data_IF_815952394240
#
_entry.id   IF_815952394240
#
_cell.length_a   1.000
_cell.length_b   1.000
_cell.length_c   1.000
_cell.angle_alpha   90.00
_cell.angle_beta   90.00
_cell.angle_gamma   90.00
#
_symmetry.space_group_name_H-M   'P 1'
#
loop_
_entity.id
_entity.type
_entity.pdbx_description
1 polymer ?
#
# COMPACT_ATOMS: atom_id res chain seq x y z
N UNK A 1 39.47 10.06 -13.17
CA UNK A 1 38.29 9.24 -13.63
C UNK A 1 37.67 7.99 -12.42
N UNK A 2 38.57 8.20 -11.45
CA UNK A 2 38.09 6.49 -11.16
C UNK A 2 37.43 6.96 -9.88
N UNK A 3 37.23 8.21 -9.55
CA UNK A 3 36.82 8.62 -8.25
C UNK A 3 34.70 8.19 -8.23
N UNK A 4 34.36 9.09 -9.23
CA UNK A 4 33.04 9.63 -9.77
C UNK A 4 31.87 7.74 -9.91
N UNK A 5 32.99 6.84 -10.37
CA UNK A 5 32.47 5.26 -10.36
C UNK A 5 32.11 4.27 -9.36
N UNK A 6 33.29 4.89 -8.09
CA UNK A 6 33.07 4.42 -6.89
C UNK A 6 31.27 4.87 -6.19
N UNK A 7 31.17 6.41 -6.73
CA UNK A 7 30.03 6.29 -5.85
C UNK A 7 29.28 6.56 -6.19
N UNK A 8 29.12 6.28 -7.31
CA UNK A 8 28.04 5.75 -8.78
C UNK A 8 27.32 4.30 -8.50
N UNK A 9 28.54 3.09 -8.03
CA UNK A 9 28.43 1.68 -7.63
C UNK A 9 27.78 1.78 -6.05
N UNK A 10 27.66 2.50 -5.20
CA UNK A 10 27.55 2.58 -4.05
C UNK A 10 26.23 2.94 -3.69
N UNK A 11 25.91 4.23 -4.43
CA UNK A 11 24.25 5.15 -4.27
C UNK A 11 23.32 3.79 -5.45
N UNK A 12 23.43 2.52 -6.10
CA UNK A 12 23.05 1.93 -6.77
C UNK A 12 22.87 0.55 -6.31
N UNK A 13 23.65 -0.05 -5.24
CA UNK A 13 23.51 -0.85 -4.08
C UNK A 13 22.16 -0.33 -2.79
N UNK A 14 22.52 0.80 -2.82
CA UNK A 14 21.65 1.39 -1.90
C UNK A 14 20.32 2.00 -2.42
N UNK A 15 20.13 1.67 -3.48
CA UNK A 15 18.92 1.97 -3.55
C UNK A 15 17.96 0.85 -4.50
N UNK A 16 18.91 -0.57 -4.46
CA UNK A 16 18.21 -1.81 -4.59
C UNK A 16 17.74 -2.57 -3.42
N UNK A 17 18.37 -1.98 -2.62
CA UNK A 17 18.45 -2.45 -1.17
C UNK A 17 16.75 -1.89 -0.45
N UNK A 18 16.63 -0.55 -1.08
CA UNK A 18 15.68 -0.08 -0.65
C UNK A 18 14.02 -0.40 -1.08
N UNK A 19 14.36 -0.54 -2.47
CA UNK A 19 13.24 -1.32 -3.29
C UNK A 19 13.04 -2.51 -2.63
N UNK A 20 13.30 -3.66 -2.05
CA UNK A 20 13.72 -4.46 -1.27
C UNK A 20 12.71 -4.62 -0.25
N UNK A 21 13.16 -3.83 0.29
CA UNK A 21 12.95 -3.49 1.87
C UNK A 21 11.06 -3.20 1.79
N UNK A 22 10.61 -2.72 0.90
CA UNK A 22 9.43 -2.35 0.92
C UNK A 22 8.29 -3.28 0.19
N UNK A 23 8.50 -4.44 -0.46
CA UNK A 23 7.69 -5.39 -0.77
C UNK A 23 6.86 -6.06 0.62
N UNK A 24 8.23 -6.83 1.92
CA UNK A 24 7.56 -7.39 2.45
C UNK A 24 6.32 -6.85 3.19
N UNK A 25 6.40 -5.90 3.94
CA UNK A 25 5.00 -4.71 4.24
C UNK A 25 4.03 -5.29 3.82
N UNK A 26 3.48 -4.48 2.24
CA UNK A 26 2.62 -4.46 1.50
C UNK A 26 2.01 -5.89 1.44
N UNK A 27 3.18 -6.60 1.15
CA UNK A 27 2.38 -8.25 1.58
C UNK A 27 1.64 -8.82 2.83
N UNK A 28 2.56 -8.29 3.91
CA UNK A 28 1.84 -9.07 4.99
C UNK A 28 0.69 -8.02 5.46
N UNK A 29 0.60 -6.72 4.81
CA UNK A 29 -0.40 -5.91 5.09
C UNK A 29 -1.71 -6.52 3.72
N UNK A 30 -1.67 -7.28 2.67
CA UNK A 30 -2.42 -7.30 2.35
C UNK A 30 -3.10 -8.88 2.29
N UNK A 31 -2.15 -9.80 3.25
CA UNK A 31 -2.36 -10.97 3.41
C UNK A 31 -3.06 -11.04 4.80
N UNK A 32 -2.60 -10.12 5.75
CA UNK A 32 -3.80 -9.61 6.86
C UNK A 32 -5.43 -9.39 6.51
N UNK A 33 -5.08 -8.36 5.91
CA UNK A 33 -6.59 -7.26 5.88
C UNK A 33 -7.55 -8.37 4.07
N UNK A 34 -6.69 -9.56 3.75
CA UNK A 34 -7.21 -10.50 2.78
C UNK A 34 -8.28 -11.25 3.63
N UNK A 35 -8.56 -11.11 5.34
CA UNK A 35 -9.52 -11.69 6.25
C UNK A 35 -10.65 -10.68 6.36
N UNK A 36 -11.53 -10.79 5.57
CA UNK A 36 -12.88 -10.13 5.72
C UNK A 36 -13.38 -9.59 7.92
N UNK A 37 -12.96 -9.93 9.06
CA UNK A 37 -13.48 -9.69 9.75
C UNK A 37 -12.18 -8.54 9.89
N UNK A 38 -10.46 -9.26 9.85
CA UNK A 38 -9.74 -8.13 10.15
C UNK A 38 -9.65 -6.38 9.61
N UNK A 39 -10.72 -7.07 8.25
CA UNK A 39 -10.59 -5.79 7.38
C UNK A 39 -11.64 -4.95 8.15
N UNK A 40 -12.71 -5.56 8.48
CA UNK A 40 -13.94 -4.94 8.83
C UNK A 40 -13.58 -4.06 10.38
N UNK A 41 -12.75 -4.64 10.84
CA UNK A 41 -11.84 -4.07 12.29
C UNK A 41 -11.61 -2.92 11.79
N UNK A 42 -10.57 -3.10 10.91
CA UNK A 42 -9.71 -1.57 10.25
C UNK A 42 -10.48 -0.66 10.03
N UNK A 43 -11.70 -1.25 8.80
CA UNK A 43 -12.89 -0.19 8.00
C UNK A 43 -12.96 0.39 9.91
N UNK A 44 -13.93 0.10 10.78
CA UNK A 44 -14.76 0.34 12.03
C UNK A 44 -13.80 1.24 12.57
N UNK A 45 -12.47 0.78 12.84
CA UNK A 45 -11.59 1.78 13.68
C UNK A 45 -11.08 2.77 12.79
N UNK A 46 -11.07 2.98 11.32
CA UNK A 46 -10.82 4.43 10.78
C UNK A 46 -11.83 5.16 10.67
N UNK A 47 -12.92 4.60 10.50
CA UNK A 47 -14.00 5.60 9.91
C UNK A 47 -14.75 5.93 11.04
N UNK A 48 -14.98 5.63 11.99
CA UNK A 48 -15.72 5.54 13.20
C UNK A 48 -16.67 4.28 13.47
N UNK A 49 -17.03 3.56 12.41
CA UNK A 49 -17.81 2.65 12.19
C UNK A 49 -18.19 1.70 12.99
N UNK A 50 -19.61 0.94 12.96
CA UNK A 50 -19.87 0.04 14.08
C UNK A 50 -20.08 -1.25 13.23
N UNK A 51 -19.86 -1.88 12.19
CA UNK A 51 -20.41 -2.93 11.25
C UNK A 51 -19.87 -4.05 11.77
N UNK A 52 -20.90 -5.02 11.64
CA UNK A 52 -20.61 -6.84 12.72
C UNK A 52 -20.62 -7.40 11.91
N UNK A 53 -21.20 -7.59 10.55
CA UNK A 53 -21.02 -8.51 9.41
C UNK A 53 -20.21 -8.21 8.37
N UNK A 54 -19.10 -9.33 8.81
CA UNK A 54 -17.65 -9.14 7.65
C UNK A 54 -17.90 -9.76 6.14
N UNK A 55 -19.04 -10.60 6.27
CA UNK A 55 -19.76 -11.16 4.99
C UNK A 55 -20.56 -9.97 4.03
N UNK A 56 -20.66 -9.13 4.97
CA UNK A 56 -21.31 -7.86 4.22
C UNK A 56 -20.19 -7.43 3.25
N UNK A 57 -18.90 -7.20 3.53
CA UNK A 57 -17.56 -6.46 2.55
C UNK A 57 -17.80 -7.57 1.33
N UNK A 58 -17.33 -6.84 0.25
CA UNK A 58 -17.47 -7.47 -1.19
C UNK A 58 -15.60 -6.95 -1.51
N UNK A 59 -14.57 -7.80 -1.19
CA UNK A 59 -13.39 -7.29 -1.92
C UNK A 59 -13.46 -7.77 -3.24
N UNK A 60 -12.63 -6.48 -3.74
CA UNK A 60 -12.61 -5.97 -5.30
C UNK A 60 -11.09 -5.61 -5.95
N UNK A 61 -10.50 -6.21 -5.14
CA UNK A 61 -9.04 -5.88 -4.93
C UNK A 61 -8.48 -6.07 -6.61
N UNK A 62 -7.75 -5.71 -6.70
CA UNK A 62 -7.40 -5.47 -8.43
C UNK A 62 -5.73 -6.16 -8.59
N UNK A 63 -6.45 -7.74 -8.73
CA UNK A 63 -5.17 -8.61 -8.38
C UNK A 63 -4.33 -8.70 -9.88
N UNK A 64 -4.77 -7.79 -10.91
CA UNK A 64 -4.56 -7.97 -12.44
C UNK A 64 -4.40 -6.85 -13.13
N UNK A 65 -4.02 -5.70 -13.13
CA UNK A 65 -3.93 -5.32 -14.50
C UNK A 65 -3.24 -5.31 -15.55
N UNK A 66 -3.12 -6.05 -16.38
CA UNK A 66 -1.99 -6.22 -17.77
C UNK A 66 -1.58 -5.35 -17.96
N UNK A 67 -1.77 -3.90 -17.88
CA UNK A 67 -0.79 -2.83 -18.46
C UNK A 67 -0.36 -1.90 -17.23
N UNK A 68 1.06 -2.05 -17.28
CA UNK A 68 1.30 -1.12 -16.09
C UNK A 68 1.58 -1.51 -14.72
N UNK A 69 1.65 -2.75 -14.12
CA UNK A 69 1.85 -3.43 -13.26
C UNK A 69 1.20 -2.39 -11.94
N UNK A 70 0.03 -2.26 -12.15
CA UNK A 70 -1.10 -1.29 -11.19
C UNK A 70 -1.55 -2.19 -10.42
N UNK A 71 -1.34 -2.69 -8.82
CA UNK A 71 -1.95 -3.48 -7.62
C UNK A 71 -2.33 -2.12 -6.91
N UNK A 72 -3.28 -2.38 -6.09
CA UNK A 72 -3.29 -2.02 -5.32
C UNK A 72 -3.76 -3.02 -3.72
N UNK A 73 -3.32 -2.47 -2.84
CA UNK A 73 -3.18 -3.12 -1.83
C UNK A 73 -4.35 -4.32 -1.62
N UNK A 74 -5.70 -3.58 -1.06
CA UNK A 74 -6.72 -3.50 -0.95
C UNK A 74 -8.26 -2.66 -1.08
N UNK A 75 -8.89 -3.47 -2.03
CA UNK A 75 -10.25 -2.72 -2.35
C UNK A 75 -11.50 -3.49 -1.87
N UNK A 76 -12.07 -2.80 -1.48
CA UNK A 76 -13.47 -3.41 -0.62
C UNK A 76 -14.55 -2.39 -1.23
N UNK A 77 -16.27 -2.93 -1.21
CA UNK A 77 -17.23 -2.09 -0.49
C UNK A 77 -17.85 -2.54 0.30
N UNK A 78 -18.21 -1.80 1.17
CA UNK A 78 -19.38 -1.75 2.45
C UNK A 78 -20.13 -0.99 2.10
N UNK A 79 -21.48 -1.57 2.12
CA UNK A 79 -22.80 -0.71 1.71
C UNK A 79 -22.68 -0.01 0.37
N UNK A 80 -22.40 1.78 0.60
CA UNK A 80 -22.53 2.81 -0.45
C UNK A 80 -21.22 3.15 -0.60
N UNK A 81 -19.89 2.52 0.50
CA UNK A 81 -18.94 2.74 0.60
C UNK A 81 -17.45 1.81 -0.41
N UNK A 82 -16.93 2.33 -1.61
CA UNK A 82 -16.08 1.64 -2.13
C UNK A 82 -14.42 2.14 -1.62
N UNK A 83 -13.68 1.54 -0.43
CA UNK A 83 -12.77 1.76 0.12
C UNK A 83 -11.60 1.19 -0.58
N UNK A 84 -10.47 1.64 -0.69
CA UNK A 84 -9.15 1.71 -1.07
C UNK A 84 -8.48 2.00 -0.14
N UNK A 85 -7.41 1.07 0.05
CA UNK A 85 -6.44 0.48 1.22
C UNK A 85 -4.64 0.68 0.93
N UNK A 86 -4.02 1.74 1.08
CA UNK A 86 -2.83 1.26 0.18
C UNK A 86 -1.79 1.35 1.83
N UNK A 87 -1.03 0.23 1.68
CA UNK A 87 0.13 0.66 1.95
C UNK A 87 1.21 1.27 1.85
N UNK A 88 1.84 2.08 2.75
CA UNK A 88 2.99 3.07 1.65
C UNK A 88 4.52 2.75 3.34
N UNK A 89 5.70 2.65 2.37
CA UNK A 89 6.87 2.57 3.09
C UNK A 89 7.65 4.10 2.85
N UNK A 90 7.80 4.41 1.97
CA UNK A 90 8.05 5.51 1.55
C UNK A 90 7.03 7.27 1.09
N UNK A 91 7.45 8.10 1.03
CA UNK A 91 6.49 9.58 0.82
C UNK A 91 6.06 9.16 -0.43
N UNK A 92 4.92 9.26 -0.97
CA UNK A 92 4.49 9.51 -2.40
C UNK A 92 3.55 10.81 -2.64
N UNK A 93 4.03 11.30 -3.42
CA UNK A 93 3.40 13.05 -3.31
C UNK A 93 2.13 12.27 -4.59
N UNK A 94 2.69 11.12 -5.69
CA UNK A 94 1.58 10.75 -6.57
C UNK A 94 0.44 10.19 -6.53
N UNK A 95 0.38 9.64 -4.99
CA UNK A 95 -0.70 8.68 -4.33
C UNK A 95 -2.20 8.99 -4.66
N UNK A 96 -2.95 10.74 -4.76
CA UNK A 96 -3.93 10.78 -5.51
C UNK A 96 -3.95 10.64 -6.99
N UNK A 97 -2.86 10.66 -8.25
CA UNK A 97 -2.82 10.75 -9.21
C UNK A 97 -3.27 8.68 -9.42
N UNK A 98 -2.30 7.83 -8.66
CA UNK A 98 -2.50 6.81 -8.75
C UNK A 98 -3.46 5.90 -8.07
N UNK A 99 -4.82 6.58 -7.28
CA UNK A 99 -6.34 6.52 -6.93
C UNK A 99 -7.09 6.34 -7.60
N UNK A 100 -6.92 7.76 -8.42
CA UNK A 100 -7.74 7.94 -9.79
C UNK A 100 -7.62 6.77 -11.04
N UNK A 101 -6.16 6.14 -10.99
CA UNK A 101 -6.36 4.81 -11.98
C UNK A 101 -7.13 4.13 -11.75
N UNK A 102 -6.51 3.58 -9.89
CA UNK A 102 -7.64 2.78 -9.59
C UNK A 102 -8.90 2.08 -9.39
N UNK A 103 -9.21 3.68 -9.07
CA UNK A 103 -11.07 4.24 -9.13
C UNK A 103 -11.77 3.79 -10.17
N UNK A 104 -11.01 4.65 -11.44
CA UNK A 104 -11.36 4.78 -12.63
C UNK A 104 -11.59 2.92 -13.03
N UNK A 105 -10.20 2.20 -12.83
CA UNK A 105 -10.25 0.88 -13.25
C UNK A 105 -11.84 0.14 -12.65
N UNK A 106 -11.81 0.54 -11.15
CA UNK A 106 -12.84 -0.34 -10.22
C UNK A 106 -14.11 0.26 -10.72
N UNK A 107 -14.48 1.70 -11.01
CA UNK A 107 -15.63 2.49 -11.91
C UNK A 107 -16.21 1.18 -13.55
N UNK A 108 -14.72 1.11 -13.92
CA UNK A 108 -15.27 0.59 -15.38
C UNK A 108 -15.39 -1.13 -15.39
N UNK A 109 -15.08 -1.55 -14.18
CA UNK A 109 -15.79 -2.82 -13.79
C UNK A 109 -17.09 -3.39 -13.36
N UNK A 110 -17.47 -1.79 -12.34
CA UNK A 110 -18.88 -1.82 -11.96
C UNK A 110 -20.00 -1.27 -12.79
N UNK A 111 -19.46 -0.64 -13.47
CA UNK A 111 -20.15 -0.33 -14.71
C UNK A 111 -19.99 -1.48 -15.88
N UNK A 112 -19.73 -2.68 -15.65
CA UNK A 112 -19.40 -3.41 -17.26
C UNK A 112 -20.76 -3.89 -17.33
N UNK A 113 -21.22 -4.04 -18.54
CA UNK A 113 -22.95 -4.62 -18.93
C UNK A 113 -23.88 -3.38 -18.85
N UNK A 114 -23.57 -2.08 -18.27
CA UNK A 114 -24.30 -1.09 -18.08
C UNK A 114 -24.11 -0.05 -19.41
N UNK A 115 -25.25 0.68 -19.71
CA UNK A 115 -25.34 1.65 -20.93
C UNK A 115 -25.11 2.60 -20.53
N UNK A 116 -23.90 2.95 -20.45
CA UNK A 116 -23.27 4.25 -20.20
C UNK A 116 -23.87 5.94 -20.61
N UNK A 117 -24.02 5.16 -21.80
CA UNK A 117 -25.12 6.57 -23.12
C UNK A 117 -26.35 6.64 -22.99
N UNK A 118 -26.91 5.50 -21.88
CA UNK A 118 -28.47 5.45 -21.24
C UNK A 118 -28.84 7.25 -20.84
N UNK A 119 -29.86 7.76 -21.02
CA UNK A 119 -30.24 8.52 -19.59
C UNK A 119 -30.42 8.18 -18.56
N UNK A 120 -30.49 6.93 -18.06
CA UNK A 120 -30.69 6.95 -16.47
C UNK A 120 -29.59 6.68 -16.02
N UNK A 121 -29.15 7.58 -14.83
CA UNK A 121 -27.90 7.35 -13.98
C UNK A 121 -27.73 6.55 -13.63
N UNK A 122 -26.76 5.69 -13.85
CA UNK A 122 -25.70 4.66 -12.92
C UNK A 122 -25.02 4.82 -11.61
N UNK A 123 -25.82 4.37 -10.48
CA UNK A 123 -25.11 5.12 -8.97
C UNK A 123 -23.67 3.82 -8.71
N UNK A 124 -22.71 4.75 -9.04
CA UNK A 124 -21.64 3.81 -8.04
C UNK A 124 -21.57 4.25 -6.48
N UNK A 125 -20.65 3.11 -5.76
CA UNK A 125 -20.67 3.15 -4.60
C UNK A 125 -19.66 4.50 -4.23
N UNK A 126 -19.51 5.06 -3.08
CA UNK A 126 -18.18 6.26 -3.10
C UNK A 126 -17.49 6.13 -2.62
N UNK A 127 -15.93 6.43 -3.61
CA UNK A 127 -14.66 6.01 -3.17
C UNK A 127 -14.26 6.66 -1.97
N UNK A 128 -13.14 6.16 -1.26
CA UNK A 128 -12.46 6.87 -0.30
C UNK A 128 -10.88 5.90 -0.50
N UNK A 129 -10.04 6.99 -0.49
CA UNK A 129 -8.45 6.58 -0.39
C UNK A 129 -7.89 6.62 0.80
N UNK A 130 -6.99 5.89 0.90
CA UNK A 130 -6.87 5.80 2.86
C UNK A 130 -5.29 5.12 2.54
N UNK A 131 -4.42 5.92 2.86
CA UNK A 131 -2.77 5.40 3.17
C UNK A 131 -2.71 5.09 4.20
N UNK A 132 -1.75 4.24 4.84
CA UNK A 132 -1.14 3.53 5.68
C UNK A 132 0.12 3.91 5.85
N UNK A 133 0.61 4.88 6.25
CA UNK A 133 2.23 5.25 6.02
C UNK A 133 2.73 4.47 7.64
N UNK A 134 4.50 3.84 7.53
CA UNK A 134 5.12 3.24 8.14
C UNK A 134 6.33 3.41 7.44
N UNK A 135 6.22 4.63 6.90
CA UNK A 135 8.08 4.90 6.53
C UNK A 135 8.95 5.47 7.36
N UNK A 136 10.59 4.91 6.95
CA UNK A 136 11.31 6.02 8.03
C UNK A 136 11.10 7.08 8.16
N UNK A 137 11.27 7.77 7.03
CA UNK A 137 10.81 9.67 6.99
C UNK A 137 9.75 10.03 7.55
N UNK A 138 10.20 11.01 8.73
CA UNK A 138 9.12 11.83 9.58
C UNK A 138 8.12 12.28 8.80
N UNK A 139 6.38 11.95 8.75
CA UNK A 139 5.55 12.73 8.43
C UNK A 139 4.35 13.20 9.42
N UNK A 140 3.41 13.77 9.20
CA UNK A 140 2.27 14.14 10.44
C UNK A 140 2.00 13.24 10.34
N UNK A 141 1.01 12.67 11.71
CA UNK A 141 -0.27 12.05 12.18
C UNK A 141 -0.89 11.50 11.19
N UNK A 142 -1.60 12.48 10.48
CA UNK A 142 -2.65 12.64 9.44
C UNK A 142 -2.01 14.10 8.51
N UNK A 143 -2.09 13.24 7.06
CA UNK A 143 -2.21 14.31 5.73
C UNK A 143 -2.80 13.73 5.04
N UNK A 144 -3.58 15.15 4.50
CA UNK A 144 -4.82 15.06 3.05
C UNK A 144 -3.67 15.85 2.27
N UNK A 145 -3.75 14.68 0.78
CA UNK A 145 -2.97 14.54 -0.35
C UNK A 145 -4.02 14.90 -1.44
N UNK A 146 -3.53 15.98 -2.17
CA UNK A 146 -5.01 16.70 -3.38
C UNK A 146 -4.35 16.32 -4.75
N UNK A 147 -5.37 15.53 -5.44
CA UNK A 147 -4.99 15.47 -7.49
C UNK A 147 -4.99 17.17 -7.67
N UNK A 148 -4.97 18.05 -7.20
CA UNK A 148 -5.00 19.14 -7.68
C UNK A 148 -3.51 19.85 -7.58
N UNK A 149 -3.30 19.19 -6.37
CA UNK A 149 -1.60 19.73 -6.34
C UNK A 149 -0.74 19.58 -7.50
N UNK A 150 -1.00 18.53 -8.11
CA UNK A 150 -0.08 18.08 -9.60
C UNK A 150 -0.72 18.78 -10.63
N UNK A 151 -1.69 19.78 -10.70
CA UNK A 151 -2.54 20.37 -11.96
C UNK A 151 -1.39 21.60 -12.04
N UNK A 152 -0.66 21.62 -13.46
CA UNK A 152 0.02 22.87 -14.13
C UNK A 152 -1.02 23.78 -14.29
N UNK A 153 -0.91 25.02 -13.45
CA UNK A 153 -1.24 26.03 -13.74
C UNK A 153 -2.48 25.63 -12.75
N UNK A 154 -2.62 27.64 -12.53
CA UNK A 154 -4.06 28.08 -11.69
C UNK A 154 -5.32 27.80 -12.35
N UNK A 155 -5.82 26.00 -11.96
CA UNK A 155 -7.09 25.76 -12.87
C UNK A 155 -7.90 27.20 -13.62
N UNK A 156 -8.70 27.23 -14.24
CA UNK A 156 -8.98 28.20 -14.83
C UNK A 156 -10.07 28.41 -14.27
N UNK A 157 -11.13 27.55 -13.53
CA UNK A 157 -12.25 27.74 -12.24
C UNK A 157 -12.82 29.24 -12.02
N UNK A 158 -13.60 29.84 -12.09
CA UNK A 158 -13.63 30.70 -11.79
C UNK A 158 -14.33 31.33 -10.52
N UNK A 159 -14.59 29.90 -9.46
CA UNK A 159 -14.45 29.89 -9.24
C UNK A 159 -13.71 29.11 -7.72
N UNK A 160 -12.59 28.95 -8.33
CA UNK A 160 -11.30 28.49 -7.21
C UNK A 160 -11.26 27.02 -7.16
N UNK A 161 -12.26 25.98 -7.27
CA UNK A 161 -12.20 24.69 -6.92
C UNK A 161 -11.90 23.81 -8.57
N UNK A 162 -11.09 22.83 -8.69
CA UNK A 162 -10.86 21.90 -10.17
C UNK A 162 -11.80 20.96 -10.21
N UNK A 163 -12.48 21.12 -11.49
CA UNK A 163 -13.45 20.28 -12.04
C UNK A 163 -13.66 19.28 -11.77
N UNK A 164 -12.02 18.45 -11.36
CA UNK A 164 -11.21 17.24 -11.34
C UNK A 164 -10.48 17.52 -9.69
N UNK A 165 -11.17 16.48 -8.95
CA UNK A 165 -10.35 16.50 -7.33
C UNK A 165 -10.82 14.89 -6.67
N UNK A 166 -9.53 14.51 -6.44
CA UNK A 166 -9.37 13.34 -5.19
C UNK A 166 -8.71 13.61 -4.55
N UNK A 167 -9.01 13.21 -2.96
CA UNK A 167 -8.21 13.52 -1.93
C UNK A 167 -7.94 11.85 -1.44
N UNK A 168 -6.48 11.93 -1.16
CA UNK A 168 -6.06 10.84 -0.21
C UNK A 168 -5.70 11.25 0.92
N UNK A 169 -6.28 10.39 2.37
CA UNK A 169 -5.95 10.72 4.08
C UNK A 169 -4.98 9.33 3.84
N UNK A 170 -3.20 10.12 4.36
CA UNK A 170 -2.53 9.41 4.73
C UNK A 170 -2.64 9.50 6.14
N UNK A 171 -2.71 7.75 7.39
CA UNK A 171 -2.46 7.98 8.27
C UNK A 171 -1.02 7.45 8.48
N UNK A 172 -0.61 8.48 9.82
CA UNK A 172 0.76 7.69 9.99
C UNK A 172 0.39 6.71 11.40
N UNK A 173 1.07 5.39 10.66
CA UNK A 173 0.77 3.89 11.90
C UNK A 173 2.22 3.91 12.24
N UNK A 174 2.89 4.62 12.54
CA UNK A 174 4.23 4.53 13.17
C UNK A 174 4.32 4.83 14.88
N UNK A 175 4.88 4.39 15.50
CA UNK A 175 4.79 4.35 17.11
C UNK A 175 4.96 6.04 17.05
N UNK A 176 4.06 6.08 18.24
CA UNK A 176 3.44 7.42 18.97
C UNK A 176 2.48 8.45 17.69
N UNK A 177 1.96 7.62 16.90
CA UNK A 177 1.21 8.18 15.79
C UNK A 177 0.09 7.59 15.75
N UNK A 178 -1.39 7.98 15.32
CA UNK A 178 -2.83 7.51 15.86
C UNK A 178 -3.07 6.42 16.53
N UNK A 179 -2.43 6.36 18.15
CA UNK A 179 -2.31 5.67 19.13
C UNK A 179 -4.51 5.27 19.25
N UNK A 180 -5.62 5.97 18.83
CA UNK A 180 -6.67 5.71 18.87
C UNK A 180 -6.63 4.36 17.77
N UNK A 181 -6.56 4.84 16.32
CA UNK A 181 -6.27 3.63 15.51
C UNK A 181 -5.73 2.45 16.04
N UNK A 182 -4.91 2.36 16.08
CA UNK A 182 -4.09 0.73 16.79
C UNK A 182 -5.00 0.16 18.11
N UNK A 183 -5.34 0.91 19.22
CA UNK A 183 -5.86 0.64 20.14
C UNK A 183 -7.49 0.08 19.76
N UNK A 184 -8.03 0.46 18.67
CA UNK A 184 -9.01 -0.05 18.32
C UNK A 184 -9.13 -0.70 16.84
N UNK A 185 -7.70 -1.44 16.23
CA UNK A 185 -7.24 -2.36 15.43
C UNK A 185 -6.28 -2.95 16.01
N UNK A 186 -6.29 -3.72 16.83
CA UNK A 186 -5.21 -4.54 17.41
C UNK A 186 -4.07 -5.25 16.36
N UNK A 187 -4.72 -5.86 15.46
CA UNK A 187 -3.83 -5.92 14.39
C UNK A 187 -3.07 -5.53 13.56
N UNK A 188 -3.49 -3.87 13.29
CA UNK A 188 -3.31 -2.96 12.74
C UNK A 188 -1.62 -2.69 13.83
N UNK A 189 -2.03 -2.78 15.19
CA UNK A 189 -0.94 -2.53 16.33
C UNK A 189 0.45 -3.65 16.30
N UNK A 190 -0.46 -4.70 16.01
CA UNK A 190 0.33 -6.06 15.87
C UNK A 190 1.27 -5.80 14.60
N UNK A 191 1.10 -5.53 13.84
CA UNK A 191 1.43 -5.45 11.94
C UNK A 191 2.17 -4.32 12.41
N UNK A 192 2.62 -3.17 12.58
CA UNK A 192 3.58 -1.66 12.96
C UNK A 192 5.03 -2.46 13.85
N UNK A 193 4.66 -3.50 15.16
CA UNK A 193 5.17 -4.49 15.79
C UNK A 193 6.03 -5.43 14.96
N UNK A 194 5.50 -5.98 14.21
CA UNK A 194 6.19 -7.14 13.36
C UNK A 194 7.51 -5.97 12.38
N UNK A 195 7.17 -5.12 11.28
CA UNK A 195 7.63 -4.69 10.72
C UNK A 195 8.98 -2.97 11.60
N UNK A 196 8.61 -3.15 12.67
CA UNK A 196 9.70 -2.26 13.66
C UNK A 196 10.85 -3.59 14.17
N UNK A 197 10.19 -4.89 14.75
CA UNK A 197 10.97 -6.03 15.04
C UNK A 197 11.56 -6.11 12.83
N UNK A 198 11.05 -6.22 12.76
CA UNK A 198 12.16 -6.71 11.15
C UNK A 198 12.79 -5.48 10.78
N UNK A 199 12.88 -4.53 10.70
CA UNK A 199 13.60 -2.66 10.38
C UNK A 199 14.77 -3.23 12.06
N UNK A 200 14.41 -3.78 13.03
CA UNK A 200 15.82 -3.65 13.70
C UNK A 200 16.77 -4.83 13.27
N UNK A 201 16.33 -5.51 13.03
CA UNK A 201 16.87 -6.84 12.39
C UNK A 201 18.16 -6.51 11.10
N UNK A 202 17.14 -6.04 10.55
CA UNK A 202 17.91 -5.33 8.72
C UNK A 202 18.64 -4.15 8.78
N UNK A 203 19.50 -3.72 10.41
CA UNK A 203 20.57 -3.39 10.67
C UNK A 203 21.75 -3.48 10.77
N UNK A 204 21.56 -5.19 11.03
CA UNK A 204 22.74 -6.39 11.46
C UNK A 204 22.55 -7.17 10.21
N UNK A 205 22.16 -7.77 9.63
CA UNK A 205 21.88 -8.98 8.96
C UNK A 205 20.81 -8.70 7.83
N UNK A 206 21.20 -9.32 6.48
CA UNK A 206 20.59 -9.43 5.38
C UNK A 206 18.94 -9.61 5.44
N UNK A 207 18.12 -8.70 4.84
CA UNK A 207 16.90 -8.89 4.93
C UNK A 207 15.94 -10.56 5.21
N UNK A 208 16.48 -10.93 4.09
CA UNK A 208 15.99 -12.40 4.56
C UNK A 208 16.19 -13.17 6.00
N UNK A 209 17.35 -13.02 6.51
CA UNK A 209 17.09 -13.27 7.85
C UNK A 209 16.98 -12.41 8.56
N UNK A 210 17.06 -10.86 8.89
CA UNK A 210 16.18 -10.47 8.96
C UNK A 210 14.31 -10.88 9.33
N UNK A 211 14.14 -11.26 8.14
CA UNK A 211 12.34 -11.27 7.69
C UNK A 211 12.36 -13.06 8.70
N UNK A 212 13.04 -14.12 8.95
CA UNK A 212 13.23 -15.40 9.72
C UNK A 212 13.59 -14.99 10.58
N UNK A 213 14.26 -14.21 11.72
CA UNK A 213 14.40 -13.90 12.86
C UNK A 213 13.42 -13.41 13.42
N UNK A 214 12.49 -11.89 12.83
CA UNK A 214 11.60 -11.16 13.07
C UNK A 214 10.33 -12.51 13.75
N UNK A 215 10.01 -13.05 12.12
CA UNK A 215 8.81 -14.06 12.38
C UNK A 215 9.32 -14.49 14.00
N UNK A 216 9.97 -16.02 14.06
CA UNK A 216 10.31 -16.31 14.84
C UNK A 216 10.17 -15.60 16.51
N UNK A 217 10.66 -14.42 16.37
CA UNK A 217 10.40 -13.27 17.77
C UNK A 217 9.13 -12.92 18.26
N UNK A 218 8.64 -12.29 16.61
CA UNK A 218 7.13 -12.16 16.93
C UNK A 218 6.01 -13.33 17.30
N UNK A 219 6.35 -14.40 16.65
CA UNK A 219 5.43 -15.81 17.29
C UNK A 219 5.81 -15.89 18.69
N UNK A 220 6.56 -16.06 19.42
CA UNK A 220 7.23 -16.06 20.15
C UNK A 220 6.55 -14.74 21.55
N UNK A 221 6.77 -13.92 21.09
CA UNK A 221 5.78 -12.47 21.97
C UNK A 221 4.40 -12.44 21.92
N UNK A 222 3.72 -13.46 20.79
CA UNK A 222 2.75 -13.16 20.32
C UNK A 222 2.09 -12.16 19.80
N UNK A 223 2.79 -11.63 18.91
CA UNK A 223 2.71 -10.29 18.04
C UNK A 223 2.22 -11.07 16.66
N UNK A 224 1.16 -11.20 16.05
CA UNK A 224 0.66 -11.93 14.94
C UNK A 224 0.46 -13.11 14.84
N UNK A 225 0.76 -13.99 16.36
CA UNK A 225 1.15 -15.52 16.38
C UNK A 225 0.56 -16.34 15.19
N UNK A 226 -1.31 -16.51 15.82
CA UNK A 226 -1.75 -17.09 15.02
C UNK A 226 -1.90 -16.51 13.11
N UNK A 227 -1.41 -15.65 12.83
CA UNK A 227 -1.44 -15.84 11.16
C UNK A 227 0.30 -16.23 11.26
N UNK A 228 0.95 -15.97 11.59
CA UNK A 228 2.99 -16.13 11.25
C UNK A 228 2.95 -17.25 11.12
N UNK A 229 2.54 -18.03 12.40
CA UNK A 229 2.52 -19.99 12.40
C UNK A 229 2.25 -20.01 11.06
N UNK A 230 0.66 -20.06 10.82
CA UNK A 230 -0.19 -20.68 9.63
C UNK A 230 0.91 -19.89 8.37
N UNK A 231 0.87 -18.94 7.83
CA UNK A 231 1.96 -18.13 6.91
C UNK A 231 3.64 -17.85 6.64
N UNK A 232 3.55 -18.58 7.81
CA UNK A 232 5.38 -18.60 8.04
C UNK A 232 6.37 -19.06 6.96
N UNK A 233 6.01 -19.60 6.47
CA UNK A 233 6.29 -20.10 4.71
C UNK A 233 6.37 -19.33 3.63
N UNK A 234 5.12 -19.00 3.51
CA UNK A 234 4.83 -17.97 2.51
C UNK A 234 5.16 -16.48 3.55
N UNK A 235 5.22 -15.84 4.25
CA UNK A 235 6.26 -14.68 4.64
C UNK A 235 7.33 -14.68 4.41
N UNK A 236 8.30 -15.36 4.60
CA UNK A 236 9.49 -15.45 4.26
C UNK A 236 9.53 -15.79 2.59
N UNK A 237 9.09 -16.83 1.92
CA UNK A 237 9.12 -16.71 0.43
C UNK A 237 8.98 -15.98 -0.55
N UNK A 238 7.79 -15.23 0.43
CA UNK A 238 7.36 -13.80 -1.00
C UNK A 238 8.04 -12.56 -0.71
N UNK A 239 8.86 -12.73 0.57
CA UNK A 239 9.76 -11.58 0.70
C UNK A 239 10.98 -11.87 -0.34
N UNK A 240 11.01 -13.24 -0.04
CA UNK A 240 12.65 -13.49 -1.41
C UNK A 240 12.27 -13.17 -2.96
N UNK A 241 10.98 -13.58 -3.60
CA UNK A 241 10.34 -14.12 -4.82
C UNK A 241 10.34 -13.00 -6.07
N UNK A 242 9.78 -11.81 -4.74
CA UNK A 242 9.45 -10.76 -5.15
C UNK A 242 10.38 -9.34 -5.34
N UNK A 243 11.72 -9.93 -4.43
CA UNK A 243 13.05 -10.01 -4.63
C UNK A 243 13.72 -10.13 -6.06
N UNK A 244 13.40 -11.46 -5.96
CA UNK A 244 13.90 -12.44 -7.50
C UNK A 244 13.37 -11.15 -8.56
N UNK A 245 12.13 -11.01 -8.85
CA UNK A 245 11.52 -10.54 -10.07
C UNK A 245 11.52 -8.81 -10.43
N UNK A 246 11.69 -8.28 -9.41
CA UNK A 246 12.36 -7.05 -9.53
C UNK A 246 13.17 -6.71 -10.39
N UNK A 247 14.13 -7.44 -9.29
CA UNK A 247 15.97 -7.99 -9.65
C UNK A 247 16.00 -7.58 -11.74
N UNK A 248 15.48 -8.91 -11.70
CA UNK A 248 15.24 -9.86 -13.17
C UNK A 248 14.44 -8.39 -13.85
N UNK A 249 13.70 -7.92 -13.81
CA UNK A 249 12.69 -6.52 -14.72
C UNK A 249 13.70 -5.44 -14.22
N UNK A 250 14.26 -5.30 -13.54
CA UNK A 250 15.59 -3.97 -13.98
C UNK A 250 17.03 -4.35 -14.62
N UNK A 251 16.94 -5.45 -14.46
CA UNK A 251 17.94 -6.03 -15.02
C UNK A 251 17.72 -5.94 -16.91
N UNK A 252 16.32 -6.49 -17.25
CA UNK A 252 16.43 -6.62 -18.42
C UNK A 252 15.75 -4.58 -18.92
N UNK A 253 15.65 -4.23 -18.25
CA UNK A 253 15.22 -2.67 -18.14
C UNK A 253 16.42 -1.91 -18.64
N UNK A 254 17.59 -2.46 -17.78
CA UNK A 254 18.53 -1.68 -17.54
C UNK A 254 19.72 -2.26 -19.27
N UNK A 255 19.17 -3.62 -19.80
CA UNK A 255 20.06 -4.55 -21.04
C UNK A 255 19.05 -3.46 -21.91
N UNK A 256 18.01 -3.37 -22.03
CA UNK A 256 16.96 -2.40 -23.53
C UNK A 256 17.59 -1.24 -23.38
N UNK A 257 18.40 -0.80 -22.27
CA UNK A 257 18.29 0.76 -22.26
C UNK A 257 19.63 1.20 -23.05
N UNK A 258 20.74 -0.38 -22.72
CA UNK A 258 22.06 -0.43 -23.50
C UNK A 258 22.43 -0.52 -24.41
N UNK A 259 21.52 -1.65 -25.02
CA UNK A 259 20.79 -2.08 -26.60
C UNK A 259 19.99 -1.13 -27.82
N UNK A 260 19.65 0.32 -26.71
CA UNK A 260 18.72 1.46 -27.55
C UNK A 260 19.42 2.30 -28.04
N UNK A 261 20.92 2.28 -27.59
CA UNK A 261 21.92 3.59 -28.15
C UNK A 261 22.66 3.37 -29.46
#
# INVERSE_FOLDING_TARGET
MTKQVVEERSGQGRAAEHAVARNYKDTIFRMLYSDKKELLMLYNAESGGNYTEPEELEVVTLEQAIYMSMKNDVSFILDTSLSLYEQQSTVCANMPLRDLMYVAKQFETLAAGRDIHSSRLIRLPSPRFITFYNGKREQPERLEQRLSDAYCGRGSAADGEPNLELRVLQLNINPGYNEELKRKCPTLFQYMQYVECVRRYERDMPLREAVETAVEECIRKGILRDFLLREKAKVINMSIFEFDQELHDRTIRNESWEDGV
#
